data_IF_548254084229
#
_entry.id   IF_548254084229
#
_cell.length_a   1.000
_cell.length_b   1.000
_cell.length_c   1.000
_cell.angle_alpha   90.00
_cell.angle_beta   90.00
_cell.angle_gamma   90.00
#
_symmetry.space_group_name_H-M   'P 1'
#
loop_
_entity.id
_entity.type
_entity.pdbx_description
1 polymer ?
#
# COMPACT_ATOMS: atom_id res chain seq x y z
N UNK A 1 11.73 -5.74 -20.87
CA UNK A 1 11.61 -5.96 -19.09
C UNK A 1 12.62 -5.38 -18.93
N UNK A 2 13.99 -5.94 -19.05
CA UNK A 2 15.00 -5.07 -18.12
C UNK A 2 15.59 -3.45 -17.99
N UNK A 3 14.48 -3.26 -19.39
CA UNK A 3 14.97 -1.89 -19.28
C UNK A 3 13.85 -1.10 -18.69
N UNK A 4 12.72 -1.49 -18.83
CA UNK A 4 11.54 -0.88 -18.32
C UNK A 4 11.32 -0.95 -16.80
N UNK A 5 12.16 -1.84 -15.77
CA UNK A 5 12.80 -1.91 -14.81
C UNK A 5 13.95 -1.11 -13.92
N UNK A 6 14.54 -0.27 -15.37
CA UNK A 6 15.96 0.00 -15.16
C UNK A 6 17.08 -0.80 -14.43
N UNK A 7 17.10 -1.94 -14.94
CA UNK A 7 17.92 -3.40 -14.90
C UNK A 7 18.99 -3.46 -15.66
N UNK A 8 19.04 -2.68 -16.96
CA UNK A 8 19.70 -2.85 -18.20
C UNK A 8 21.10 -2.51 -17.84
N UNK A 9 21.70 -2.01 -17.08
CA UNK A 9 23.21 -2.31 -16.34
C UNK A 9 23.82 -2.88 -15.31
N UNK A 10 22.64 -4.15 -14.57
CA UNK A 10 22.93 -5.17 -13.85
C UNK A 10 22.49 -6.50 -14.85
N UNK A 11 22.53 -6.47 -16.30
CA UNK A 11 21.58 -8.35 -16.42
C UNK A 11 22.96 -8.86 -15.87
N UNK A 12 24.16 -8.48 -16.08
CA UNK A 12 25.39 -10.09 -16.19
C UNK A 12 26.08 -9.64 -14.52
N UNK A 13 24.89 -8.86 -13.53
CA UNK A 13 25.59 -9.20 -12.36
C UNK A 13 24.73 -10.00 -11.51
N UNK A 14 25.08 -10.64 -10.81
CA UNK A 14 24.97 -11.78 -9.50
C UNK A 14 23.96 -10.86 -8.97
N UNK A 15 22.41 -11.56 -8.57
CA UNK A 15 21.68 -10.51 -7.42
C UNK A 15 22.40 -10.77 -6.36
N UNK A 16 23.28 -11.74 -5.82
CA UNK A 16 23.87 -11.81 -4.23
C UNK A 16 22.49 -12.02 -2.97
N UNK A 17 23.23 -12.73 -2.29
CA UNK A 17 22.39 -12.46 -0.85
C UNK A 17 23.68 -12.32 0.20
N UNK A 18 23.61 -11.96 1.57
CA UNK A 18 24.09 -12.02 2.50
C UNK A 18 25.60 -12.24 2.75
N UNK A 19 26.05 -13.18 1.74
CA UNK A 19 27.41 -13.55 1.63
C UNK A 19 28.31 -13.36 0.47
N UNK A 20 27.22 -13.13 -0.74
CA UNK A 20 27.65 -13.13 -1.91
C UNK A 20 27.00 -11.69 -2.33
N UNK A 21 27.89 -10.81 -3.11
CA UNK A 21 28.07 -9.46 -3.30
C UNK A 21 27.10 -9.71 -4.70
N UNK A 22 26.34 -8.77 -4.58
CA UNK A 22 25.19 -8.61 -5.95
C UNK A 22 24.95 -7.14 -6.59
N UNK A 23 23.35 -6.99 -7.02
CA UNK A 23 22.83 -5.71 -6.93
C UNK A 23 22.15 -5.36 -5.39
N UNK A 24 22.77 -3.52 -5.82
CA UNK A 24 21.60 -3.40 -4.48
C UNK A 24 20.42 -3.91 -3.84
N UNK A 25 19.95 -3.29 -2.63
CA UNK A 25 18.59 -4.20 -2.35
C UNK A 25 17.19 -3.47 -3.18
N UNK A 26 17.69 -2.30 -3.72
CA UNK A 26 16.49 -1.54 -4.28
C UNK A 26 16.44 -2.52 -5.74
N UNK A 27 17.61 -2.42 -6.21
CA UNK A 27 18.20 -3.23 -7.73
C UNK A 27 17.09 -5.12 -7.42
N UNK A 28 17.33 -5.50 -6.73
CA UNK A 28 16.71 -6.91 -5.82
C UNK A 28 15.69 -6.78 -5.97
N UNK A 29 14.66 -5.76 -5.01
CA UNK A 29 13.28 -5.76 -5.41
C UNK A 29 12.92 -5.33 -6.72
N UNK A 30 13.58 -4.45 -7.50
CA UNK A 30 13.02 -4.53 -8.95
C UNK A 30 13.16 -5.91 -10.07
N UNK A 31 14.17 -6.25 -9.45
CA UNK A 31 14.20 -8.05 -10.27
C UNK A 31 12.95 -8.95 -9.79
N UNK A 32 13.00 -8.72 -8.33
CA UNK A 32 11.89 -9.50 -8.14
C UNK A 32 10.29 -8.93 -8.75
N UNK A 33 10.13 -7.92 -8.94
CA UNK A 33 8.99 -7.00 -10.00
C UNK A 33 9.06 -7.70 -11.58
N UNK A 34 10.35 -7.78 -11.82
CA UNK A 34 10.34 -7.95 -13.26
C UNK A 34 10.50 -9.72 -13.81
N UNK A 35 10.84 -10.53 -12.74
CA UNK A 35 10.64 -12.06 -12.68
C UNK A 35 8.98 -12.43 -12.46
N UNK A 36 8.17 -11.52 -11.61
CA UNK A 36 6.95 -11.66 -11.66
C UNK A 36 5.94 -11.33 -12.68
N UNK A 37 6.57 -10.08 -13.22
CA UNK A 37 5.84 -9.14 -14.59
C UNK A 37 6.64 -10.66 -15.62
N UNK A 38 7.45 -11.14 -15.84
CA UNK A 38 7.73 -12.45 -16.69
C UNK A 38 6.97 -13.44 -17.12
N UNK A 39 6.44 -14.13 -15.61
CA UNK A 39 5.47 -15.08 -15.52
C UNK A 39 3.85 -14.22 -16.51
N UNK A 40 3.77 -13.17 -16.79
CA UNK A 40 2.29 -13.11 -17.75
C UNK A 40 1.35 -13.06 -16.46
N UNK A 41 1.56 -12.78 -15.41
CA UNK A 41 0.40 -13.07 -13.83
C UNK A 41 -0.42 -11.71 -14.05
N UNK A 42 -1.27 -11.85 -14.81
CA UNK A 42 -2.29 -10.38 -14.33
C UNK A 42 -2.42 -9.62 -13.24
N UNK A 43 -2.99 -10.27 -12.13
CA UNK A 43 -3.27 -10.36 -10.79
C UNK A 43 -2.04 -10.64 -10.10
N UNK A 44 -1.68 -9.71 -9.09
CA UNK A 44 0.04 -9.78 -8.65
C UNK A 44 -0.45 -9.76 -7.41
N UNK A 45 0.20 -10.05 -6.29
CA UNK A 45 0.26 -9.89 -4.57
C UNK A 45 1.41 -10.12 -4.35
N UNK A 46 1.68 -8.58 -3.03
CA UNK A 46 2.75 -8.15 -3.00
C UNK A 46 2.74 -7.85 -1.73
N UNK A 47 2.87 -8.94 -0.61
CA UNK A 47 2.83 -9.03 0.95
C UNK A 47 4.00 -8.35 1.62
N UNK A 48 4.10 -7.09 2.53
CA UNK A 48 4.72 -6.91 3.03
C UNK A 48 6.13 -5.94 1.92
N UNK A 49 5.99 -6.04 1.42
CA UNK A 49 7.44 -5.79 0.20
C UNK A 49 8.01 -4.42 0.15
N UNK A 50 7.31 -3.81 1.14
CA UNK A 50 7.87 -2.01 1.25
C UNK A 50 8.47 -2.44 3.14
N UNK A 51 8.06 -3.30 3.63
CA UNK A 51 9.01 -3.19 4.84
C UNK A 51 10.34 -3.17 4.82
N UNK A 52 10.94 -2.53 5.92
CA UNK A 52 12.58 -2.44 6.05
C UNK A 52 13.20 -1.20 5.11
N UNK A 53 12.16 -0.74 4.35
CA UNK A 53 12.62 -0.03 3.15
C UNK A 53 12.67 1.82 3.84
N UNK A 54 13.60 2.34 3.36
CA UNK A 54 13.01 3.72 3.45
C UNK A 54 12.02 4.60 2.91
N UNK A 55 11.83 5.77 3.01
CA UNK A 55 10.55 6.12 2.26
C UNK A 55 10.81 6.56 1.15
N UNK A 56 11.83 6.64 0.53
CA UNK A 56 11.95 6.56 -0.99
C UNK A 56 12.39 5.78 -1.77
N UNK A 57 12.90 4.55 -1.18
CA UNK A 57 12.79 2.79 -1.50
C UNK A 57 11.43 2.49 -1.75
N UNK A 58 10.75 2.86 -0.59
CA UNK A 58 8.97 2.58 -0.74
C UNK A 58 8.11 3.01 -1.49
N UNK A 59 8.48 4.25 -1.81
CA UNK A 59 7.88 5.10 -3.06
C UNK A 59 8.29 4.46 -4.51
N UNK A 60 9.23 4.15 -4.71
CA UNK A 60 9.97 3.71 -5.75
C UNK A 60 9.91 2.43 -6.14
N UNK A 61 9.54 1.72 -5.01
CA UNK A 61 8.53 0.27 -4.87
C UNK A 61 7.14 0.11 -5.76
N UNK A 62 6.46 1.16 -5.21
CA UNK A 62 5.30 1.28 -5.51
C UNK A 62 4.93 1.89 -6.81
N UNK A 63 5.95 2.90 -7.41
CA UNK A 63 5.93 3.55 -8.70
C UNK A 63 6.61 2.69 -9.81
N UNK A 64 6.96 1.65 -9.45
CA UNK A 64 7.51 0.77 -9.98
C UNK A 64 6.24 -0.42 -10.38
N UNK A 65 5.64 -1.14 -9.49
CA UNK A 65 4.05 -1.72 -9.80
C UNK A 65 3.10 -0.59 -10.33
N UNK A 66 3.01 0.86 -9.97
CA UNK A 66 2.28 1.63 -10.93
C UNK A 66 2.46 1.31 -12.45
N UNK A 67 3.92 1.77 -12.65
CA UNK A 67 4.41 1.17 -14.24
C UNK A 67 4.39 -0.03 -14.84
N UNK A 68 4.26 -1.25 -13.72
CA UNK A 68 3.82 -2.29 -14.83
C UNK A 68 2.41 -2.11 -14.99
N UNK A 69 1.25 -1.65 -14.14
CA UNK A 69 0.09 -1.95 -14.32
C UNK A 69 -0.51 -0.60 -15.60
N UNK A 70 0.33 0.30 -15.67
CA UNK A 70 -0.03 1.07 -16.77
C UNK A 70 0.86 0.57 -18.05
N UNK A 71 1.53 -0.36 -18.13
CA UNK A 71 2.53 -0.71 -19.73
C UNK A 71 1.67 -2.38 -20.16
N UNK A 72 1.86 -2.64 -18.64
CA UNK A 72 1.67 -4.02 -19.08
C UNK A 72 0.30 -4.90 -18.69
N UNK A 73 -0.88 -3.94 -18.34
CA UNK A 73 -2.02 -4.61 -18.05
C UNK A 73 -2.35 -5.36 -17.03
N UNK A 74 -1.92 -5.13 -15.82
CA UNK A 74 -1.06 -6.07 -14.58
C UNK A 74 -2.62 -5.28 -13.45
N UNK A 75 -3.19 -5.96 -12.54
CA UNK A 75 -3.49 -5.65 -11.49
C UNK A 75 -2.45 -6.41 -9.98
N UNK A 76 -1.88 -4.84 -9.41
CA UNK A 76 -1.26 -5.38 -7.97
C UNK A 76 -2.27 -5.26 -7.04
N UNK A 77 -2.12 -5.89 -6.14
CA UNK A 77 -2.35 -5.51 -4.72
C UNK A 77 -1.71 -5.53 -3.66
N UNK A 78 -1.21 -4.92 -2.70
CA UNK A 78 -0.48 -4.29 -1.82
C UNK A 78 -0.63 -4.14 -0.44
N UNK A 79 -0.04 -4.79 0.42
CA UNK A 79 0.19 -4.56 2.02
C UNK A 79 1.17 -3.46 2.20
N UNK A 80 0.73 -2.26 2.44
CA UNK A 80 1.73 -1.16 3.40
C UNK A 80 1.85 -1.51 4.84
N UNK A 81 2.63 -1.52 5.84
CA UNK A 81 2.35 -1.24 6.90
C UNK A 81 2.87 -0.14 7.52
N UNK A 82 3.13 0.62 7.03
CA UNK A 82 3.18 2.63 7.18
C UNK A 82 3.22 2.82 5.77
N UNK A 83 2.30 3.87 5.06
CA UNK A 83 2.39 3.76 3.68
C UNK A 83 3.03 5.51 3.58
N UNK A 84 3.73 5.79 3.30
CA UNK A 84 3.88 7.30 3.13
C UNK A 84 2.89 7.78 1.91
N UNK A 85 2.50 9.04 2.51
CA UNK A 85 1.45 9.61 1.44
C UNK A 85 1.09 9.40 0.00
N UNK A 86 2.72 9.98 -0.51
CA UNK A 86 3.24 9.63 -1.62
C UNK A 86 3.07 7.71 -2.59
N UNK A 87 3.55 7.27 -1.85
CA UNK A 87 2.89 5.54 -2.07
C UNK A 87 1.52 5.25 -2.14
N UNK A 88 0.77 5.81 -1.13
CA UNK A 88 -0.31 5.94 -1.62
C UNK A 88 -1.04 6.52 -2.56
N UNK A 89 -0.78 7.97 -2.56
CA UNK A 89 -1.40 8.69 -4.16
C UNK A 89 -1.21 7.69 -5.38
N UNK A 90 -0.49 6.60 -5.46
CA UNK A 90 0.03 5.61 -6.97
C UNK A 90 -1.30 4.58 -7.05
N UNK A 91 -1.79 4.81 -5.81
CA UNK A 91 -2.69 3.55 -5.88
C UNK A 91 -4.05 4.00 -6.50
N UNK A 92 -5.04 3.26 -7.15
CA UNK A 92 -5.99 3.66 -7.77
C UNK A 92 -7.41 3.59 -6.27
N UNK A 93 -7.15 2.18 -5.71
CA UNK A 93 -8.10 1.73 -4.43
C UNK A 93 -7.66 1.66 -3.19
N UNK A 94 -8.20 1.39 -2.24
CA UNK A 94 -7.85 1.59 -0.70
C UNK A 94 -9.06 0.25 -0.40
N UNK A 95 -8.14 -0.52 0.82
CA UNK A 95 -8.84 -1.76 1.44
C UNK A 95 -8.66 -1.31 2.86
N UNK A 96 -9.51 -0.92 3.53
CA UNK A 96 -8.86 -1.08 5.39
C UNK A 96 -9.92 -2.42 5.85
N UNK A 97 -8.95 -3.41 6.32
CA UNK A 97 -8.95 -5.07 7.28
C UNK A 97 -8.95 -4.21 8.49
N UNK A 98 -9.91 -4.80 9.30
CA UNK A 98 -9.57 -4.72 10.86
C UNK A 98 -10.17 -6.01 11.45
N UNK A 99 -9.40 -6.60 12.66
CA UNK A 99 -9.84 -8.06 12.90
C UNK A 99 -10.49 -8.95 11.85
N UNK A 100 -9.88 -9.07 10.59
CA UNK A 100 -10.94 -9.70 9.74
C UNK A 100 -12.14 -9.02 8.77
N UNK A 101 -12.38 -8.13 9.42
CA UNK A 101 -13.65 -7.46 8.12
C UNK A 101 -12.88 -6.43 7.29
N UNK A 102 -13.47 -6.32 6.49
CA UNK A 102 -13.11 -5.15 5.59
C UNK A 102 -14.17 -4.16 6.35
N UNK A 103 -13.54 -3.02 6.60
CA UNK A 103 -13.97 -1.93 6.94
C UNK A 103 -14.03 -0.86 5.86
N UNK A 104 -13.67 -0.94 5.16
CA UNK A 104 -13.80 -0.06 3.65
C UNK A 104 -12.79 -1.00 2.52
N UNK A 105 -13.66 -0.31 1.39
CA UNK A 105 -13.17 -0.83 -0.22
C UNK A 105 -13.76 0.01 -1.31
N UNK A 106 -12.62 1.00 -1.84
CA UNK A 106 -13.25 2.31 -2.39
C UNK A 106 -11.67 2.51 -3.12
N UNK A 107 -12.04 3.91 -3.84
CA UNK A 107 -11.60 4.91 -4.29
C UNK A 107 -10.21 5.27 -3.46
N UNK A 108 -8.88 5.53 -3.57
CA UNK A 108 -8.16 6.61 -2.59
C UNK A 108 -8.75 7.83 -2.06
N UNK A 109 -9.48 8.68 -3.11
CA UNK A 109 -9.73 9.80 -3.13
C UNK A 109 -11.19 10.03 -1.92
N UNK A 110 -11.71 8.73 -2.10
CA UNK A 110 -13.09 8.88 -0.97
C UNK A 110 -12.72 7.94 0.07
N UNK A 111 -11.74 7.36 0.39
CA UNK A 111 -11.48 6.63 1.64
C UNK A 111 -11.52 7.73 2.85
N UNK A 112 -11.04 8.52 2.40
CA UNK A 112 -11.20 9.57 4.15
C UNK A 112 -12.38 10.47 4.45
N UNK A 113 -13.29 10.72 3.21
CA UNK A 113 -14.67 11.22 3.65
C UNK A 113 -15.61 10.16 3.97
N UNK A 114 -15.20 8.94 3.82
CA UNK A 114 -16.12 7.79 4.27
C UNK A 114 -16.31 8.01 5.42
N UNK A 115 -14.96 7.51 6.18
CA UNK A 115 -14.61 7.37 8.04
C UNK A 115 -15.23 9.00 8.07
N UNK A 116 -14.95 9.82 7.50
CA UNK A 116 -15.35 11.74 7.91
C UNK A 116 -17.07 11.29 7.94
N UNK A 117 -17.35 10.55 7.22
CA UNK A 117 -19.20 10.51 7.06
C UNK A 117 -19.52 9.87 8.31
N UNK A 118 -18.86 8.58 8.62
CA UNK A 118 -19.18 8.25 9.86
C UNK A 118 -19.04 8.52 11.53
N UNK A 119 -18.84 9.99 11.18
CA UNK A 119 -18.33 10.49 12.28
C UNK A 119 -17.02 10.72 12.99
N UNK A 120 -15.82 10.15 11.78
CA UNK A 120 -14.71 10.35 12.50
C UNK A 120 -13.86 11.34 12.32
N UNK A 121 -12.85 12.18 12.64
CA UNK A 121 -12.59 13.39 12.70
C UNK A 121 -10.72 12.92 12.69
N UNK A 122 -10.11 13.23 11.29
CA UNK A 122 -8.39 12.74 11.33
C UNK A 122 -7.85 13.81 12.03
N UNK A 123 -6.64 13.54 12.53
CA UNK A 123 -5.48 14.84 13.52
C UNK A 123 -5.17 15.63 12.19
N UNK A 124 -4.99 17.03 12.83
CA UNK A 124 -4.28 17.92 11.87
C UNK A 124 -2.88 17.48 11.45
N UNK A 125 -2.46 17.58 10.21
CA UNK A 125 -1.30 16.95 9.34
C UNK A 125 -0.92 15.23 9.55
N UNK A 126 -2.24 14.70 9.57
CA UNK A 126 -1.90 12.74 9.78
C UNK A 126 -2.45 12.58 8.08
N UNK A 127 -1.36 12.33 7.84
CA UNK A 127 -1.64 11.36 6.52
C UNK A 127 -2.90 10.15 6.42
N UNK A 128 -3.71 10.44 4.93
CA UNK A 128 -4.50 9.96 4.64
C UNK A 128 -4.42 7.99 5.00
N UNK A 129 -3.38 7.26 4.36
CA UNK A 129 -3.21 6.17 4.87
C UNK A 129 -2.86 5.79 6.88
N UNK A 130 -2.25 6.85 7.52
CA UNK A 130 -2.06 7.09 8.74
C UNK A 130 -3.56 7.17 9.19
N UNK A 131 -4.29 7.81 8.76
CA UNK A 131 -5.88 7.83 8.85
C UNK A 131 -6.72 6.80 9.20
N UNK A 132 -6.45 6.59 7.78
CA UNK A 132 -7.33 4.80 7.48
C UNK A 132 -6.70 3.84 8.50
N UNK A 133 -5.76 3.46 8.70
CA UNK A 133 -4.90 2.76 9.73
C UNK A 133 -5.42 2.76 11.11
N UNK A 134 -5.35 4.29 11.45
CA UNK A 134 -6.14 4.52 13.16
C UNK A 134 -7.74 4.11 13.18
N UNK A 135 -8.24 3.53 11.63
CA UNK A 135 -9.68 3.12 11.76
C UNK A 135 -9.66 1.77 12.24
N UNK A 136 -8.51 1.09 12.56
CA UNK A 136 -8.30 -0.78 13.46
C UNK A 136 -8.14 -0.24 14.45
N UNK A 137 -7.64 0.66 14.70
CA UNK A 137 -6.99 0.96 16.51
C UNK A 137 -8.30 1.59 17.67
N UNK A 138 -9.01 1.35 18.23
CA UNK A 138 -9.90 1.93 19.11
C UNK A 138 -9.61 3.01 19.51
N UNK A 139 -8.41 2.99 20.24
CA UNK A 139 -7.47 3.81 21.25
C UNK A 139 -7.26 5.22 20.29
N UNK A 140 -7.06 5.25 18.58
CA UNK A 140 -6.41 6.09 18.05
C UNK A 140 -7.93 7.10 16.81
N UNK A 141 -8.81 6.47 16.81
CA UNK A 141 -10.30 7.00 16.79
C UNK A 141 -10.43 8.04 17.36
N UNK A 142 -10.54 9.17 16.40
CA UNK A 142 -11.58 10.17 17.08
C UNK A 142 -12.42 10.76 16.89
N UNK A 143 -13.49 10.36 17.10
CA UNK A 143 -14.82 10.92 17.23
C UNK A 143 -15.41 11.80 17.36
N UNK A 144 -15.78 12.60 16.23
CA UNK A 144 -16.24 14.06 15.92
C UNK A 144 -17.64 14.30 17.22
N UNK A 145 -17.62 15.18 17.98
CA UNK A 145 -18.32 15.94 18.94
C UNK A 145 -19.81 16.30 18.12
N UNK A 146 -20.67 14.93 18.96
CA UNK A 146 -22.36 14.85 18.43
C UNK A 146 -22.64 13.02 17.59
N UNK A 147 -21.48 12.67 17.64
CA UNK A 147 -21.45 11.66 16.74
C UNK A 147 -21.37 9.96 17.85
N UNK A 148 -21.09 10.39 18.82
CA UNK A 148 -20.66 9.70 19.90
C UNK A 148 -21.41 7.98 20.29
N UNK A 149 -22.61 8.37 19.65
CA UNK A 149 -23.89 7.13 19.73
C UNK A 149 -24.07 6.47 18.65
N UNK A 150 -23.23 7.09 17.81
CA UNK A 150 -23.61 6.94 16.14
C UNK A 150 -22.60 5.79 15.27
N UNK A 151 -21.46 5.94 15.71
CA UNK A 151 -19.82 5.45 15.51
C UNK A 151 -19.92 3.86 15.40
N UNK A 152 -19.44 3.26 14.48
CA UNK A 152 -19.18 2.00 14.68
C UNK A 152 -18.21 2.13 15.74
N UNK A 153 -18.30 1.07 16.52
CA UNK A 153 -17.11 0.60 17.67
C UNK A 153 -16.23 -0.65 17.64
N UNK A 154 -17.50 -1.61 16.65
CA UNK A 154 -16.13 -3.39 16.62
C UNK A 154 -16.23 -2.40 15.37
N UNK A 155 -15.07 -4.11 14.44
CA UNK A 155 -14.89 -4.61 13.68
C UNK A 155 -16.33 -5.14 12.71
N UNK A 156 -16.92 -5.69 13.78
CA UNK A 156 -18.64 -5.91 12.87
C UNK A 156 -19.39 -4.68 12.73
N UNK A 157 -19.73 -4.11 13.52
CA UNK A 157 -20.46 -2.60 13.75
C UNK A 157 -19.53 -2.03 12.23
N UNK A 158 -18.65 -2.06 11.90
CA UNK A 158 -17.72 -1.49 10.41
C UNK A 158 -18.51 -2.18 9.67
N UNK A 159 -18.66 -3.79 9.21
CA UNK A 159 -18.53 -4.44 8.17
C UNK A 159 -20.52 -4.34 7.96
N UNK A 160 -21.27 -3.84 8.58
CA UNK A 160 -22.18 -3.74 8.24
C UNK A 160 -23.20 -2.35 7.69
N UNK A 161 -22.08 -1.41 8.22
CA UNK A 161 -22.73 0.21 7.09
C UNK A 161 -22.33 0.07 5.69
#
# INVERSE_FOLDING_TARGET
MMAIFGLNHTINTHVGDDFVRGVSGEERKRVSIAEASLTGAKFQCWDNSTRGLDSANAINFCSNLRLQADLLDVTSMVTLYQAPQSAYNLFDRATVIYEGRQIFLGRIAEAKGYFESLGFDSLPRQTIPDFLTSMTNPEERRVRAGFEDSVPRSADEFAER
#
